data_IF_353545919952
#
_entry.id   IF_353545919952
#
_cell.length_a   1.000
_cell.length_b   1.000
_cell.length_c   1.000
_cell.angle_alpha   90.00
_cell.angle_beta   90.00
_cell.angle_gamma   90.00
#
_symmetry.space_group_name_H-M   'P 1'
#
loop_
_entity.id
_entity.type
_entity.pdbx_description
1 polymer ?
#
# COMPACT_ATOMS: atom_id res chain seq x y z
N UNK A 1 -5.67 0.37 -69.30
CA UNK A 1 -6.30 0.86 -70.65
C UNK A 1 -5.38 1.11 -71.65
N UNK A 2 -4.18 1.73 -71.52
CA UNK A 2 -2.66 2.05 -72.69
C UNK A 2 -2.79 0.91 -72.76
N UNK A 3 -1.84 -0.30 -71.81
CA UNK A 3 -1.40 -1.26 -71.45
C UNK A 3 -1.91 -2.35 -72.55
N UNK A 4 -3.41 -2.63 -72.29
CA UNK A 4 -4.31 -3.53 -72.79
C UNK A 4 -4.08 -3.21 -74.58
N UNK A 5 -4.58 -2.37 -74.90
CA UNK A 5 -4.78 -1.95 -76.21
C UNK A 5 -4.01 -2.12 -77.09
N UNK A 6 -2.15 -2.12 -76.59
CA UNK A 6 -1.41 -2.13 -77.33
C UNK A 6 -1.28 -3.97 -77.89
N UNK A 7 -1.56 -4.84 -76.88
CA UNK A 7 -1.40 -5.86 -76.56
C UNK A 7 -2.82 -6.21 -77.92
N UNK A 8 -3.69 -5.71 -77.97
CA UNK A 8 -4.63 -6.34 -78.83
C UNK A 8 -4.48 -6.01 -80.21
N UNK A 9 -4.23 -4.46 -80.42
CA UNK A 9 -2.89 -4.36 -81.88
C UNK A 9 -1.90 -5.12 -82.40
N UNK A 10 -1.35 -5.19 -81.36
CA UNK A 10 -0.29 -6.97 -82.01
C UNK A 10 -0.80 -8.05 -82.11
N UNK A 11 -1.98 -8.79 -81.34
CA UNK A 11 -2.47 -9.55 -81.63
C UNK A 11 -3.17 -9.69 -83.39
N UNK A 12 -3.67 -8.57 -83.56
CA UNK A 12 -4.86 -8.33 -84.67
C UNK A 12 -3.87 -8.21 -85.82
N UNK A 13 -2.88 -7.40 -85.45
CA UNK A 13 -1.99 -7.39 -86.63
C UNK A 13 -1.00 -8.34 -87.01
N UNK A 14 -0.70 -9.27 -86.42
CA UNK A 14 -0.58 -10.87 -86.52
C UNK A 14 -0.95 -11.59 -87.18
N UNK A 15 -2.68 -11.92 -86.74
CA UNK A 15 -3.75 -12.62 -87.42
C UNK A 15 -3.63 -12.10 -88.50
N UNK A 16 -3.58 -11.06 -88.63
CA UNK A 16 -3.84 -9.93 -90.38
C UNK A 16 -2.79 -10.72 -91.12
N UNK A 17 -1.66 -10.47 -90.76
CA UNK A 17 -0.18 -11.22 -91.41
C UNK A 17 -0.25 -12.65 -92.02
N UNK A 18 -0.75 -13.25 -90.83
CA UNK A 18 -1.13 -14.88 -91.08
C UNK A 18 -2.12 -14.87 -92.34
N UNK A 19 -3.05 -14.38 -92.41
CA UNK A 19 -4.19 -14.50 -93.66
C UNK A 19 -3.46 -14.08 -94.42
N UNK A 20 -2.71 -13.02 -94.54
CA UNK A 20 -2.34 -12.98 -95.42
C UNK A 20 -1.24 -13.57 -96.13
N UNK A 21 0.02 -14.21 -94.88
CA UNK A 21 0.57 -15.14 -95.67
C UNK A 21 -0.11 -16.37 -96.06
N UNK A 22 -1.46 -17.10 -95.08
CA UNK A 22 -2.36 -18.31 -95.96
C UNK A 22 -2.64 -18.09 -97.55
N UNK A 23 -3.04 -16.46 -97.86
CA UNK A 23 -4.01 -16.19 -99.08
C UNK A 23 -2.78 -15.74 -100.27
N UNK A 24 -1.64 -15.48 -99.90
CA UNK A 24 -0.87 -15.58 -101.05
C UNK A 24 0.16 -16.92 -101.38
N UNK A 25 -0.71 -18.41 -101.14
CA UNK A 25 -0.21 -19.34 -101.55
C UNK A 25 -1.34 -19.33 -102.75
N UNK A 26 -0.74 -18.77 -103.97
CA UNK A 26 -0.86 -19.06 -105.31
C UNK A 26 -1.99 -20.33 -106.29
N UNK A 27 -2.94 -20.27 -105.91
CA UNK A 27 -3.44 -21.06 -106.92
C UNK A 27 -3.57 -20.81 -108.30
N UNK A 28 -2.08 -21.50 -108.60
CA UNK A 28 -1.76 -20.97 -110.34
C UNK A 28 -2.92 -22.03 -111.13
N UNK A 29 -4.11 -21.67 -111.31
CA UNK A 29 -4.28 -22.20 -111.97
C UNK A 29 -4.06 -22.52 -113.31
N UNK A 30 -2.87 -22.44 -113.94
CA UNK A 30 -1.87 -22.81 -114.89
C UNK A 30 -3.72 -24.37 -115.77
N UNK A 31 -4.32 -24.20 -116.57
CA UNK A 31 -5.12 -25.03 -117.37
C UNK A 31 -3.52 -25.46 -118.28
N UNK A 32 -3.06 -26.60 -117.84
CA UNK A 32 -2.48 -27.35 -118.48
C UNK A 32 -3.26 -28.62 -119.27
N UNK A 33 -3.10 -28.41 -120.14
CA UNK A 33 -3.52 -29.32 -121.53
C UNK A 33 -3.17 -30.92 -121.26
N UNK A 34 -4.16 -31.40 -121.21
CA UNK A 34 -4.24 -33.00 -120.67
C UNK A 34 -3.58 -34.03 -121.55
N UNK A 35 -2.06 -34.17 -120.68
CA UNK A 35 -1.16 -35.15 -121.32
C UNK A 35 -2.12 -36.33 -121.12
N UNK A 36 -2.14 -37.87 -121.88
CA UNK A 36 -3.21 -38.87 -121.54
C UNK A 36 -2.45 -39.26 -120.30
N UNK A 37 -3.63 -39.01 -119.17
CA UNK A 37 -3.59 -39.27 -117.59
C UNK A 37 -3.02 -40.99 -117.46
N UNK A 38 -2.36 -41.17 -117.39
CA UNK A 38 -2.19 -42.56 -116.93
C UNK A 38 -3.54 -43.06 -115.98
N UNK A 39 -4.04 -43.89 -116.63
CA UNK A 39 -5.71 -43.94 -115.98
C UNK A 39 -5.27 -45.03 -114.75
N UNK A 40 -5.44 -44.56 -113.91
CA UNK A 40 -5.42 -44.83 -112.16
C UNK A 40 -6.09 -45.90 -112.00
N UNK A 41 -5.84 -47.22 -111.64
CA UNK A 41 -6.66 -47.82 -111.63
C UNK A 41 -7.95 -47.46 -110.43
N UNK A 42 -9.38 -47.84 -111.05
CA UNK A 42 -10.32 -47.07 -111.04
C UNK A 42 -10.90 -48.09 -109.32
N UNK A 43 -10.33 -48.89 -109.41
CA UNK A 43 -10.46 -50.08 -107.83
C UNK A 43 -9.71 -49.36 -106.78
N UNK A 44 -8.30 -49.42 -106.76
CA UNK A 44 -7.16 -48.08 -106.07
C UNK A 44 -7.67 -47.39 -105.23
N UNK A 45 -8.06 -46.21 -106.56
CA UNK A 45 -8.97 -44.89 -106.32
C UNK A 45 -10.77 -45.02 -105.33
N UNK A 46 -11.18 -46.01 -105.65
CA UNK A 46 -12.02 -46.48 -105.03
C UNK A 46 -11.91 -47.07 -103.50
N UNK A 47 -10.60 -47.52 -103.32
CA UNK A 47 -10.55 -48.36 -102.26
C UNK A 47 -9.64 -47.53 -101.50
N UNK A 48 -9.02 -46.19 -101.88
CA UNK A 48 -8.72 -44.92 -101.08
C UNK A 48 -9.86 -44.64 -100.50
N UNK A 49 -10.50 -44.21 -101.39
CA UNK A 49 -11.83 -43.14 -100.60
C UNK A 49 -12.69 -43.76 -99.58
N UNK A 50 -12.56 -45.31 -99.55
CA UNK A 50 -13.25 -46.02 -98.57
C UNK A 50 -12.47 -45.47 -97.60
N UNK A 51 -11.18 -46.10 -97.40
CA UNK A 51 -10.11 -45.62 -96.39
C UNK A 51 -10.34 -44.63 -95.82
N UNK A 52 -10.44 -43.46 -96.79
CA UNK A 52 -9.93 -41.84 -95.96
C UNK A 52 -11.76 -41.73 -95.61
N UNK A 53 -12.58 -42.31 -95.62
CA UNK A 53 -13.79 -42.21 -95.19
C UNK A 53 -13.93 -42.87 -94.08
N UNK A 54 -13.60 -43.69 -93.42
CA UNK A 54 -13.56 -45.35 -92.79
C UNK A 54 -12.62 -43.97 -91.21
N UNK A 55 -11.35 -43.68 -92.21
CA UNK A 55 -10.80 -42.96 -91.30
C UNK A 55 -11.55 -41.86 -90.94
N UNK A 56 -12.05 -40.96 -91.58
CA UNK A 56 -12.82 -39.44 -90.89
C UNK A 56 -14.05 -40.50 -90.32
N UNK A 57 -14.69 -41.14 -89.90
CA UNK A 57 -15.71 -41.89 -89.23
C UNK A 57 -15.05 -42.08 -87.98
N UNK A 58 -13.75 -42.55 -87.75
CA UNK A 58 -12.84 -43.18 -86.72
C UNK A 58 -12.75 -41.84 -85.50
N UNK A 59 -12.31 -40.73 -86.63
CA UNK A 59 -11.45 -39.50 -85.94
C UNK A 59 -12.96 -38.90 -85.48
N UNK A 60 -14.27 -38.64 -85.76
CA UNK A 60 -15.32 -38.51 -85.54
C UNK A 60 -16.11 -39.04 -84.23
N UNK A 61 -16.28 -40.53 -84.43
CA UNK A 61 -16.10 -40.94 -83.05
C UNK A 61 -15.00 -40.40 -81.88
N UNK A 62 -13.81 -40.87 -82.46
CA UNK A 62 -12.92 -40.45 -81.00
C UNK A 62 -13.33 -39.34 -80.61
N UNK A 63 -13.11 -38.02 -81.23
CA UNK A 63 -13.32 -36.90 -80.91
C UNK A 63 -15.01 -36.51 -80.44
N UNK A 64 -16.02 -37.04 -80.86
CA UNK A 64 -17.61 -36.75 -80.14
C UNK A 64 -17.22 -37.75 -78.77
N UNK A 65 -16.45 -38.86 -78.52
CA UNK A 65 -16.64 -39.38 -76.93
C UNK A 65 -16.27 -38.39 -76.70
N UNK A 66 -14.72 -37.68 -76.87
CA UNK A 66 -14.19 -36.64 -75.68
C UNK A 66 -14.34 -35.81 -75.40
N UNK A 67 -15.05 -35.21 -76.26
CA UNK A 67 -15.89 -34.10 -76.33
C UNK A 67 -17.22 -34.02 -75.34
N UNK A 68 -18.01 -35.44 -75.49
CA UNK A 68 -19.03 -35.79 -74.53
C UNK A 68 -18.40 -35.38 -72.87
N UNK A 69 -17.45 -36.19 -72.77
CA UNK A 69 -16.69 -35.94 -71.64
C UNK A 69 -16.39 -34.48 -70.80
N UNK A 70 -15.73 -33.83 -71.86
CA UNK A 70 -15.70 -32.23 -71.50
C UNK A 70 -17.33 -31.66 -71.30
N UNK A 71 -17.81 -31.69 -72.22
CA UNK A 71 -19.03 -30.79 -71.90
C UNK A 71 -19.72 -31.17 -70.83
N UNK A 72 -19.89 -32.61 -69.76
CA UNK A 72 -20.80 -33.02 -69.04
C UNK A 72 -21.98 -33.09 -69.50
N UNK A 73 -22.65 -33.64 -68.67
CA UNK A 73 -24.06 -34.19 -68.51
C UNK A 73 -24.68 -32.67 -68.53
N UNK A 74 -24.38 -31.72 -68.49
CA UNK A 74 -25.08 -30.59 -68.40
C UNK A 74 -25.79 -29.97 -69.81
N UNK A 75 -24.98 -30.08 -70.75
CA UNK A 75 -25.09 -29.14 -71.91
C UNK A 75 -25.55 -29.94 -72.87
N UNK A 76 -26.59 -30.59 -72.93
CA UNK A 76 -27.60 -31.67 -73.98
C UNK A 76 -27.67 -30.17 -75.39
N UNK A 77 -27.00 -30.54 -76.22
CA UNK A 77 -27.62 -29.97 -77.66
C UNK A 77 -28.60 -29.65 -77.78
N UNK A 78 -29.09 -28.22 -77.80
CA UNK A 78 -30.42 -28.26 -78.40
C UNK A 78 -30.42 -28.81 -79.74
N UNK A 79 -31.39 -29.82 -79.65
CA UNK A 79 -31.71 -30.98 -80.85
C UNK A 79 -31.85 -29.60 -82.07
N UNK A 80 -32.28 -28.38 -81.75
CA UNK A 80 -32.46 -27.70 -82.60
C UNK A 80 -31.34 -27.59 -84.45
N UNK A 81 -29.90 -27.66 -83.48
CA UNK A 81 -29.28 -27.19 -84.83
C UNK A 81 -28.62 -28.66 -84.96
N UNK A 82 -29.78 -29.67 -85.22
CA UNK A 82 -29.39 -30.95 -85.98
C UNK A 82 -29.47 -30.83 -87.19
N UNK A 83 -27.59 -31.28 -87.76
CA UNK A 83 -27.89 -32.30 -88.26
C UNK A 83 -28.61 -32.46 -89.58
N UNK A 84 -29.40 -31.53 -90.10
CA UNK A 84 -30.24 -31.65 -91.28
C UNK A 84 -29.91 -31.07 -92.68
N UNK A 85 -28.10 -31.87 -93.24
CA UNK A 85 -27.98 -32.61 -94.12
C UNK A 85 -28.02 -34.18 -93.77
N UNK A 86 -29.33 -34.38 -94.31
CA UNK A 86 -29.41 -36.11 -94.06
C UNK A 86 -29.10 -37.12 -95.25
N UNK A 87 -29.06 -38.29 -94.96
CA UNK A 87 -28.29 -39.23 -96.58
C UNK A 87 -28.70 -38.87 -97.48
N UNK A 88 -30.66 -38.03 -97.60
CA UNK A 88 -31.08 -37.86 -98.57
C UNK A 88 -30.22 -36.30 -99.56
N UNK A 89 -29.65 -35.03 -98.99
CA UNK A 89 -29.01 -34.57 -99.31
C UNK A 89 -27.74 -34.87 -100.16
N UNK A 90 -27.00 -35.93 -99.67
CA UNK A 90 -26.18 -36.69 -100.75
C UNK A 90 -26.37 -36.95 -101.58
N UNK A 91 -27.85 -37.93 -101.47
CA UNK A 91 -27.51 -38.76 -102.97
C UNK A 91 -28.43 -37.59 -104.63
N UNK A 92 -29.24 -36.37 -103.39
CA UNK A 92 -29.64 -35.40 -104.58
C UNK A 92 -28.68 -34.73 -105.27
N UNK A 93 -27.31 -34.46 -104.56
CA UNK A 93 -26.06 -34.31 -105.23
C UNK A 93 -25.30 -34.81 -106.58
N UNK A 94 -25.78 -36.26 -106.30
CA UNK A 94 -24.99 -37.18 -107.60
C UNK A 94 -26.19 -37.27 -108.90
N UNK A 95 -24.93 -37.04 -109.86
CA UNK A 95 -25.65 -37.07 -111.34
C UNK A 95 -25.92 -38.24 -111.79
N UNK A 96 -27.52 -38.13 -112.01
CA UNK A 96 -28.52 -39.26 -112.70
C UNK A 96 -27.70 -40.02 -113.97
N UNK A 97 -26.95 -39.58 -114.77
CA UNK A 97 -26.87 -39.99 -115.56
C UNK A 97 -25.24 -40.78 -115.77
N UNK A 98 -24.76 -40.64 -114.64
CA UNK A 98 -23.31 -41.31 -114.16
C UNK A 98 -23.28 -42.77 -114.01
N UNK A 99 -21.76 -43.29 -114.02
CA UNK A 99 -22.15 -44.91 -114.03
C UNK A 99 -22.03 -45.50 -112.28
N UNK A 100 -22.31 -46.08 -112.60
CA UNK A 100 -22.47 -46.45 -110.95
C UNK A 100 -21.74 -46.57 -110.21
N UNK A 101 -20.11 -47.09 -110.40
CA UNK A 101 -19.06 -46.66 -109.91
C UNK A 101 -18.56 -45.27 -109.62
N UNK A 102 -18.84 -44.28 -110.45
CA UNK A 102 -18.81 -42.86 -110.56
C UNK A 102 -19.33 -42.29 -109.25
N UNK A 103 -20.76 -42.99 -109.35
CA UNK A 103 -21.88 -42.42 -108.13
C UNK A 103 -21.21 -42.90 -106.66
N UNK A 104 -20.68 -43.98 -106.56
CA UNK A 104 -20.40 -44.29 -105.56
C UNK A 104 -19.04 -43.57 -105.14
N UNK A 105 -18.11 -43.58 -105.68
CA UNK A 105 -17.05 -42.17 -105.70
C UNK A 105 -17.09 -41.08 -105.21
N UNK A 106 -18.31 -40.54 -105.45
CA UNK A 106 -18.53 -39.18 -105.61
C UNK A 106 -19.40 -39.18 -104.03
N UNK A 107 -20.02 -40.42 -104.14
CA UNK A 107 -20.84 -40.75 -102.61
C UNK A 107 -19.82 -40.74 -101.36
N UNK A 108 -18.79 -41.56 -101.36
CA UNK A 108 -17.74 -41.94 -100.83
C UNK A 108 -16.92 -40.23 -100.47
N UNK A 109 -16.77 -39.23 -101.17
CA UNK A 109 -16.29 -38.21 -101.14
C UNK A 109 -17.15 -37.03 -100.24
N UNK A 110 -18.52 -37.20 -100.53
CA UNK A 110 -19.38 -36.31 -99.79
C UNK A 110 -19.28 -36.43 -98.48
N UNK A 111 -19.72 -37.96 -98.30
CA UNK A 111 -19.76 -38.35 -97.24
C UNK A 111 -18.84 -38.10 -96.56
N UNK A 112 -17.16 -38.34 -96.60
CA UNK A 112 -16.34 -38.09 -96.22
C UNK A 112 -16.45 -36.71 -95.78
N UNK A 113 -16.54 -35.66 -96.45
CA UNK A 113 -16.75 -33.91 -96.55
C UNK A 113 -17.56 -33.82 -95.31
N UNK A 114 -19.30 -35.01 -95.31
CA UNK A 114 -19.79 -34.38 -94.46
C UNK A 114 -19.64 -34.87 -93.24
N UNK A 115 -19.07 -35.71 -92.35
CA UNK A 115 -18.36 -36.08 -91.37
C UNK A 115 -17.37 -35.40 -90.97
N UNK A 116 -16.16 -34.67 -91.77
CA UNK A 116 -15.53 -33.83 -91.44
C UNK A 116 -16.13 -32.40 -90.94
N UNK A 117 -17.40 -31.87 -91.91
CA UNK A 117 -17.84 -30.41 -91.04
C UNK A 117 -18.96 -30.86 -89.76
N UNK A 118 -19.33 -32.05 -89.90
CA UNK A 118 -19.93 -32.40 -88.23
C UNK A 118 -19.25 -32.65 -87.08
N UNK A 119 -17.99 -33.18 -87.36
CA UNK A 119 -16.81 -33.20 -86.38
C UNK A 119 -16.04 -31.59 -86.04
N UNK A 120 -15.93 -30.77 -87.39
CA UNK A 120 -15.65 -29.54 -87.01
C UNK A 120 -16.69 -28.52 -86.35
N UNK A 121 -17.54 -28.61 -86.61
CA UNK A 121 -19.16 -28.14 -86.12
C UNK A 121 -19.36 -28.25 -84.42
N UNK A 122 -18.99 -29.73 -84.34
CA UNK A 122 -18.85 -30.47 -82.66
C UNK A 122 -17.83 -29.82 -82.12
N UNK A 123 -16.37 -29.69 -82.41
CA UNK A 123 -15.50 -28.70 -81.87
C UNK A 123 -15.33 -27.44 -81.12
N UNK A 124 -16.35 -26.46 -82.85
CA UNK A 124 -16.38 -25.16 -82.76
C UNK A 124 -16.89 -25.19 -81.75
N UNK A 125 -18.50 -25.31 -81.62
CA UNK A 125 -19.60 -25.14 -80.60
C UNK A 125 -18.58 -25.90 -78.58
N UNK A 126 -17.99 -26.80 -79.00
CA UNK A 126 -17.48 -27.23 -77.65
C UNK A 126 -16.60 -25.86 -77.22
N UNK A 127 -15.69 -25.94 -77.69
CA UNK A 127 -14.68 -24.69 -78.21
C UNK A 127 -15.36 -23.19 -77.20
N UNK A 128 -16.80 -23.41 -78.43
CA UNK A 128 -17.26 -21.77 -78.05
C UNK A 128 -17.83 -21.77 -76.39
N UNK A 129 -18.27 -23.03 -75.92
CA UNK A 129 -18.95 -23.09 -75.01
C UNK A 129 -17.99 -23.23 -74.00
N UNK A 130 -16.80 -23.47 -73.52
CA UNK A 130 -15.91 -23.48 -72.84
C UNK A 130 -15.30 -22.20 -72.81
N UNK A 131 -15.09 -21.19 -73.83
CA UNK A 131 -14.91 -20.12 -73.69
C UNK A 131 -15.38 -19.19 -72.73
N UNK A 132 -16.92 -19.40 -72.95
CA UNK A 132 -18.02 -18.77 -72.20
C UNK A 132 -18.28 -19.21 -71.01
N UNK A 133 -17.72 -20.48 -70.28
CA UNK A 133 -17.83 -21.04 -68.98
C UNK A 133 -16.31 -20.32 -68.34
N UNK A 134 -15.55 -20.02 -69.64
CA UNK A 134 -14.23 -19.85 -68.72
C UNK A 134 -14.13 -18.07 -68.22
N UNK A 135 -14.93 -17.73 -69.21
CA UNK A 135 -14.90 -15.52 -69.14
C UNK A 135 -16.27 -15.78 -68.23
N UNK A 136 -17.18 -16.55 -67.94
CA UNK A 136 -17.82 -16.61 -66.45
C UNK A 136 -17.54 -16.64 -65.38
N UNK A 137 -16.82 -17.83 -64.96
CA UNK A 137 -15.70 -17.84 -64.10
C UNK A 137 -14.60 -16.84 -63.77
N UNK A 138 -13.98 -16.81 -64.86
CA UNK A 138 -13.18 -15.22 -64.46
C UNK A 138 -14.22 -14.13 -64.10
N UNK A 139 -15.07 -13.35 -64.38
CA UNK A 139 -15.87 -12.73 -63.89
C UNK A 139 -16.34 -12.81 -62.87
N UNK A 140 -16.81 -14.21 -62.39
CA UNK A 140 -17.19 -14.37 -61.11
C UNK A 140 -16.22 -14.25 -59.81
N UNK A 141 -14.69 -14.87 -60.10
CA UNK A 141 -13.98 -14.74 -59.50
C UNK A 141 -13.46 -13.44 -59.05
N UNK A 142 -14.04 -12.57 -59.91
CA UNK A 142 -13.39 -11.04 -59.96
C UNK A 142 -14.17 -10.42 -59.10
N UNK A 143 -15.45 -10.87 -59.61
CA UNK A 143 -16.64 -10.03 -59.02
C UNK A 143 -16.82 -10.25 -56.81
N UNK A 144 -16.38 -11.61 -57.26
CA UNK A 144 -16.83 -11.85 -55.23
C UNK A 144 -14.94 -11.32 -54.97
N UNK A 145 -13.97 -11.14 -55.72
CA UNK A 145 -12.94 -10.40 -55.26
C UNK A 145 -13.02 -8.85 -54.64
N UNK A 146 -14.15 -7.83 -55.72
CA UNK A 146 -14.26 -6.71 -55.33
C UNK A 146 -15.23 -6.50 -54.29
N UNK A 147 -16.15 -7.86 -54.39
CA UNK A 147 -17.19 -7.71 -53.03
C UNK A 147 -16.48 -7.72 -51.48
N UNK A 148 -15.92 -8.60 -51.68
CA UNK A 148 -15.16 -9.20 -50.13
C UNK A 148 -13.92 -7.76 -49.94
N UNK A 149 -13.20 -7.15 -51.35
CA UNK A 149 -12.86 -5.98 -50.93
C UNK A 149 -13.57 -4.53 -50.32
N UNK A 150 -14.93 -4.65 -51.08
CA UNK A 150 -15.56 -3.40 -50.61
C UNK A 150 -16.09 -3.21 -49.48
N UNK A 151 -16.72 -5.45 -48.59
CA UNK A 151 -17.06 -4.94 -47.15
C UNK A 151 -15.85 -5.37 -46.42
N UNK A 152 -14.81 -5.70 -47.06
CA UNK A 152 -13.37 -5.21 -45.78
C UNK A 152 -13.35 -3.77 -45.80
N UNK A 153 -13.16 -2.93 -46.88
CA UNK A 153 -13.31 -1.23 -46.72
C UNK A 153 -14.44 -0.84 -46.15
N UNK A 154 -15.84 -1.07 -46.35
CA UNK A 154 -16.70 -1.07 -45.31
C UNK A 154 -16.65 -1.40 -43.80
N UNK A 155 -16.41 -2.39 -43.23
CA UNK A 155 -16.23 -2.56 -41.97
C UNK A 155 -15.13 -1.80 -41.52
N UNK A 156 -14.03 -1.75 -41.70
CA UNK A 156 -12.67 -0.68 -41.49
C UNK A 156 -13.58 0.78 -41.46
N UNK A 157 -14.43 0.84 -42.19
CA UNK A 157 -15.04 2.04 -41.59
C UNK A 157 -15.59 2.41 -41.19
N UNK A 158 -16.61 0.89 -40.39
CA UNK A 158 -17.25 0.96 -38.99
C UNK A 158 -16.68 0.69 -37.99
N UNK A 159 -15.23 0.32 -38.31
CA UNK A 159 -14.36 0.08 -36.22
C UNK A 159 -14.09 1.74 -36.29
N UNK A 160 -13.38 2.42 -38.09
CA UNK A 160 -12.67 3.91 -37.46
C UNK A 160 -13.97 4.44 -36.55
N UNK A 161 -14.89 4.21 -37.51
CA UNK A 161 -15.96 5.52 -36.63
C UNK A 161 -16.70 4.83 -35.27
N UNK A 162 -16.36 3.81 -34.69
CA UNK A 162 -16.80 3.61 -33.62
C UNK A 162 -15.97 4.00 -32.94
N UNK A 163 -14.39 3.24 -33.64
CA UNK A 163 -13.13 4.06 -32.56
C UNK A 163 -13.04 5.76 -32.41
N UNK A 164 -13.35 6.17 -33.24
CA UNK A 164 -13.72 7.73 -33.03
C UNK A 164 -14.34 8.24 -31.86
N UNK A 165 -15.66 8.01 -32.07
CA UNK A 165 -16.81 7.94 -30.89
C UNK A 165 -16.69 7.37 -29.54
N UNK A 166 -15.63 6.20 -29.62
CA UNK A 166 -15.48 5.85 -27.95
C UNK A 166 -14.22 7.21 -27.86
N UNK A 167 -12.74 7.20 -29.08
CA UNK A 167 -12.10 8.26 -28.20
C UNK A 167 -12.96 9.61 -28.14
N UNK A 168 -13.75 10.27 -28.86
CA UNK A 168 -14.46 11.49 -28.25
C UNK A 168 -15.31 11.47 -27.44
N UNK A 169 -15.97 10.15 -26.93
CA UNK A 169 -16.51 9.49 -25.24
C UNK A 169 -15.89 10.05 -24.10
N UNK A 170 -14.34 9.34 -24.65
CA UNK A 170 -13.27 9.51 -23.13
C UNK A 170 -12.42 10.76 -23.27
N UNK A 171 -12.56 11.83 -24.50
CA UNK A 171 -11.99 13.18 -24.57
C UNK A 171 -12.77 13.58 -23.62
N UNK A 172 -14.63 13.66 -23.81
CA UNK A 172 -15.74 14.06 -23.14
C UNK A 172 -15.46 14.08 -21.64
N UNK A 173 -15.55 12.84 -21.55
CA UNK A 173 -15.17 12.39 -19.88
C UNK A 173 -14.00 12.83 -19.25
N UNK A 174 -12.89 13.15 -20.09
CA UNK A 174 -11.90 13.82 -19.20
C UNK A 174 -11.96 15.15 -19.05
N UNK A 175 -12.62 16.02 -20.34
CA UNK A 175 -12.89 17.27 -20.20
C UNK A 175 -13.78 17.22 -18.78
N UNK A 176 -14.92 16.86 -18.50
CA UNK A 176 -15.98 16.76 -17.46
C UNK A 176 -14.90 16.33 -16.00
N UNK A 177 -14.06 15.68 -16.22
CA UNK A 177 -12.88 15.49 -14.83
C UNK A 177 -12.10 16.18 -14.63
N UNK A 178 -11.80 17.24 -15.80
CA UNK A 178 -10.82 18.55 -15.11
C UNK A 178 -11.60 19.75 -15.01
N UNK A 179 -12.58 19.99 -15.79
CA UNK A 179 -13.17 21.06 -15.35
C UNK A 179 -14.41 20.74 -13.72
N UNK A 180 -14.34 19.32 -13.18
CA UNK A 180 -14.41 19.41 -11.98
C UNK A 180 -14.00 19.56 -10.94
N UNK A 181 -12.33 18.82 -11.11
CA UNK A 181 -11.34 18.81 -10.46
C UNK A 181 -10.95 20.38 -10.42
N UNK A 182 -10.74 20.93 -11.90
CA UNK A 182 -10.87 22.87 -11.65
C UNK A 182 -11.91 23.22 -10.55
N UNK A 183 -12.70 23.07 -10.50
CA UNK A 183 -13.70 23.88 -9.46
C UNK A 183 -13.39 23.40 -8.21
N UNK A 184 -12.53 22.16 -7.77
CA UNK A 184 -12.46 21.36 -6.32
C UNK A 184 -11.12 22.32 -5.66
N UNK A 185 -10.59 22.57 -7.16
CA UNK A 185 -8.82 22.97 -6.79
C UNK A 185 -9.20 24.90 -6.05
N UNK A 186 -10.25 25.67 -6.95
CA UNK A 186 -11.03 26.61 -7.03
C UNK A 186 -11.53 27.04 -5.85
N UNK A 187 -11.85 26.34 -5.21
CA UNK A 187 -12.26 26.18 -3.36
C UNK A 187 -11.33 25.96 -2.84
N UNK A 188 -10.36 24.53 -2.93
CA UNK A 188 -8.81 24.77 -2.10
C UNK A 188 -7.99 26.15 -2.10
N UNK A 189 -7.86 26.68 -2.99
CA UNK A 189 -7.53 28.30 -3.20
C UNK A 189 -7.93 29.30 -2.56
N UNK A 190 -9.06 28.89 -2.99
CA UNK A 190 -10.13 30.05 -1.94
C UNK A 190 -9.63 29.76 -0.16
N UNK A 191 -9.73 28.81 0.50
CA UNK A 191 -9.92 27.56 1.66
C UNK A 191 -8.00 28.83 2.27
N UNK A 192 -7.50 28.61 1.16
CA UNK A 192 -6.05 28.60 1.43
C UNK A 192 -5.53 29.73 2.19
N UNK A 193 -6.18 30.60 0.91
CA UNK A 193 -6.43 32.35 1.19
C UNK A 193 -7.05 32.85 2.27
N UNK A 194 -8.11 32.54 2.66
CA UNK A 194 -8.86 32.66 3.59
C UNK A 194 -7.89 32.12 4.96
N UNK A 195 -7.23 31.11 5.05
CA UNK A 195 -5.96 30.81 6.01
C UNK A 195 -5.20 31.95 6.34
N UNK A 196 -4.06 32.20 5.00
CA UNK A 196 -3.48 33.29 4.76
C UNK A 196 -3.99 34.97 5.34
N UNK A 197 -5.18 34.93 5.12
CA UNK A 197 -5.44 36.44 5.45
C UNK A 197 -5.62 36.11 6.99
N UNK A 198 -6.12 35.25 7.62
CA UNK A 198 -6.25 35.11 9.04
C UNK A 198 -5.18 34.54 9.92
N UNK A 199 -4.28 34.08 9.34
CA UNK A 199 -2.38 33.50 9.95
C UNK A 199 -1.70 35.40 9.56
N UNK A 200 -2.07 35.97 8.60
CA UNK A 200 -1.24 37.52 8.49
C UNK A 200 -1.94 38.51 9.32
N UNK A 201 -3.41 38.64 9.64
CA UNK A 201 -4.13 39.27 10.44
C UNK A 201 -3.49 39.09 12.04
N UNK A 202 -3.40 37.72 12.46
CA UNK A 202 -2.88 36.91 14.15
C UNK A 202 -1.83 37.40 14.30
N UNK A 203 -0.69 37.40 13.05
CA UNK A 203 0.92 37.69 12.82
C UNK A 203 0.98 39.55 13.40
N UNK A 204 -0.01 40.26 12.88
CA UNK A 204 -0.13 41.48 12.38
C UNK A 204 -0.40 41.52 14.53
N UNK A 205 -1.31 41.13 14.88
CA UNK A 205 -1.86 41.41 16.36
C UNK A 205 -0.82 40.59 17.38
N UNK A 206 -0.51 39.97 16.59
CA UNK A 206 1.50 39.35 18.17
C UNK A 206 2.43 40.64 17.72
N UNK A 207 2.61 40.55 16.25
CA UNK A 207 3.97 42.08 16.58
C UNK A 207 3.11 43.16 17.03
N UNK A 208 2.02 43.34 17.32
CA UNK A 208 1.36 44.55 18.04
C UNK A 208 1.20 44.08 19.59
N UNK A 209 1.37 42.96 20.36
CA UNK A 209 1.17 42.82 21.41
C UNK A 209 2.70 42.43 22.00
N UNK A 210 3.27 41.78 20.86
CA UNK A 210 4.91 41.99 21.08
C UNK A 210 5.33 43.55 21.25
N UNK A 211 5.08 44.47 20.49
CA UNK A 211 5.45 46.14 20.56
C UNK A 211 4.91 46.69 21.65
N UNK A 212 3.38 46.41 22.06
CA UNK A 212 2.56 46.71 23.66
C UNK A 212 3.51 46.01 24.84
N UNK A 213 3.90 44.98 24.97
CA UNK A 213 4.64 44.49 25.73
C UNK A 213 6.11 45.47 25.91
N UNK A 214 6.49 45.24 24.68
CA UNK A 214 8.29 45.99 25.04
C UNK A 214 8.26 47.53 25.71
N UNK A 215 6.83 47.69 24.70
CA UNK A 215 6.55 49.48 24.96
C UNK A 215 6.01 49.72 26.37
N UNK A 216 5.65 48.12 26.80
CA UNK A 216 4.46 48.75 28.66
C UNK A 216 6.33 48.21 29.12
N UNK A 217 7.21 47.40 28.90
CA UNK A 217 8.40 47.34 29.90
C UNK A 217 9.37 49.03 29.39
N UNK A 218 9.13 49.70 28.34
CA UNK A 218 10.34 50.80 27.68
C UNK A 218 8.95 52.04 28.39
N UNK A 219 7.47 51.50 28.86
CA UNK A 219 6.81 52.62 29.40
C UNK A 219 7.26 53.17 30.50
N UNK A 220 8.24 54.48 30.13
CA UNK A 220 8.43 55.23 30.77
C UNK A 220 7.89 55.37 32.72
N UNK A 221 6.38 55.12 32.33
CA UNK A 221 5.49 55.15 33.70
C UNK A 221 5.45 53.94 34.33
N UNK A 222 5.51 52.98 33.64
CA UNK A 222 5.50 51.60 34.71
C UNK A 222 6.68 51.76 34.94
N UNK A 223 8.27 51.93 34.40
CA UNK A 223 9.25 51.67 34.47
C UNK A 223 9.97 52.44 36.10
N UNK A 224 8.94 53.93 35.93
CA UNK A 224 9.20 54.89 36.93
C UNK A 224 8.83 54.38 38.07
N UNK A 225 7.20 53.82 38.05
CA UNK A 225 6.33 53.46 39.22
C UNK A 225 7.12 52.38 39.80
N UNK A 226 7.87 51.57 39.03
CA UNK A 226 8.65 50.45 39.65
C UNK A 226 9.91 51.15 40.13
N UNK A 227 10.26 51.59 39.95
CA UNK A 227 12.00 52.31 40.10
C UNK A 227 11.42 53.13 41.41
N UNK A 228 10.67 53.88 41.09
CA UNK A 228 10.08 54.75 42.69
C UNK A 228 9.61 53.76 43.88
N UNK A 229 8.89 52.76 43.61
CA UNK A 229 8.67 51.48 44.62
C UNK A 229 9.77 51.71 45.09
N UNK A 230 10.83 50.98 44.17
CA UNK A 230 12.25 50.34 44.83
C UNK A 230 13.06 51.33 45.66
N UNK A 231 12.78 52.84 44.73
CA UNK A 231 13.07 53.96 45.43
C UNK A 231 12.77 53.78 47.02
N UNK A 232 11.44 54.01 47.04
CA UNK A 232 10.44 54.04 48.53
C UNK A 232 10.82 52.77 49.47
N UNK A 233 11.17 51.89 48.93
CA UNK A 233 11.82 50.71 49.72
C UNK A 233 13.34 50.92 50.06
N UNK A 234 14.08 51.36 49.35
CA UNK A 234 15.17 51.40 49.72
C UNK A 234 15.35 52.26 50.33
N UNK A 235 14.68 53.84 50.59
CA UNK A 235 14.78 54.73 51.33
C UNK A 235 14.34 54.51 53.00
N UNK A 236 13.03 53.61 52.52
CA UNK A 236 12.46 52.83 54.45
C UNK A 236 13.62 52.35 55.09
N UNK A 237 14.07 51.26 53.92
CA UNK A 237 15.51 50.17 54.92
C UNK A 237 16.45 51.20 54.87
N UNK A 238 16.94 52.16 54.67
CA UNK A 238 18.02 53.09 55.10
C UNK A 238 17.37 53.63 56.11
N UNK A 239 16.19 54.54 55.87
CA UNK A 239 15.83 55.69 57.19
C UNK A 239 15.71 54.38 58.93
N UNK A 240 15.74 53.06 58.69
CA UNK A 240 15.74 51.85 59.30
C UNK A 240 16.57 51.49 60.25
N UNK A 241 18.08 51.26 58.63
CA UNK A 241 19.45 51.29 59.46
C UNK A 241 19.69 52.32 60.07
N UNK A 242 19.43 53.64 59.78
CA UNK A 242 20.00 54.86 60.33
C UNK A 242 19.21 55.04 61.78
N UNK A 243 18.20 54.78 61.81
CA UNK A 243 17.67 54.41 63.49
C UNK A 243 18.23 53.83 64.62
N UNK A 244 18.60 52.21 63.80
CA UNK A 244 18.84 51.53 64.13
C UNK A 244 20.73 51.51 64.98
N UNK A 245 21.37 52.23 64.33
CA UNK A 245 22.24 52.63 63.95
C UNK A 245 22.21 53.90 65.30
N UNK A 246 21.43 54.71 65.27
CA UNK A 246 21.36 55.76 66.59
C UNK A 246 20.98 54.93 67.91
N UNK A 247 19.81 54.60 67.41
CA UNK A 247 19.51 53.24 68.98
C UNK A 247 20.83 52.74 69.49
N UNK A 248 21.72 51.96 68.24
CA UNK A 248 23.29 51.47 68.74
C UNK A 248 23.90 52.14 69.55
N UNK A 249 23.93 53.61 69.03
CA UNK A 249 25.53 54.60 69.29
C UNK A 249 24.62 55.33 70.97
N UNK A 250 23.50 55.53 71.10
CA UNK A 250 22.82 55.85 72.27
C UNK A 250 22.96 54.81 73.39
N UNK A 251 23.07 53.30 72.77
CA UNK A 251 23.21 52.09 73.97
C UNK A 251 24.70 51.89 74.29
N UNK A 252 25.65 51.71 73.26
CA UNK A 252 27.13 51.92 73.63
C UNK A 252 27.36 53.19 74.55
N UNK A 253 26.80 54.53 74.44
CA UNK A 253 27.32 56.08 75.01
C UNK A 253 26.39 55.85 76.85
N UNK A 254 25.54 54.66 76.62
CA UNK A 254 25.23 54.58 77.92
C UNK A 254 25.95 52.90 78.74
N UNK A 255 25.99 52.76 77.67
CA UNK A 255 27.52 51.21 78.70
C UNK A 255 28.44 51.65 78.75
N UNK A 256 29.51 53.14 77.86
CA UNK A 256 30.34 53.63 78.18
C UNK A 256 30.08 54.20 80.10
N UNK A 257 29.20 55.23 79.83
CA UNK A 257 28.67 55.44 81.13
C UNK A 257 28.54 54.39 82.49
N UNK A 258 28.06 53.80 82.23
CA UNK A 258 27.85 52.76 83.29
C UNK A 258 29.46 52.06 83.55
N UNK A 259 30.23 51.48 82.35
CA UNK A 259 31.32 51.21 83.11
C UNK A 259 32.30 52.37 83.64
N UNK A 260 32.26 53.42 83.08
CA UNK A 260 32.94 54.62 83.94
C UNK A 260 32.50 54.62 85.51
N UNK A 261 30.76 54.87 85.86
CA UNK A 261 30.52 54.69 87.04
C UNK A 261 31.08 53.26 88.15
N UNK A 262 30.82 52.10 87.23
CA UNK A 262 31.02 50.69 88.22
C UNK A 262 32.91 51.11 88.32
N UNK A 263 33.40 51.47 87.13
CA UNK A 263 34.97 51.19 87.43
C UNK A 263 35.48 52.18 88.78
N UNK A 264 34.72 53.69 88.97
CA UNK A 264 34.61 54.56 90.36
C UNK A 264 34.50 53.72 91.55
N UNK A 265 33.45 53.17 91.84
CA UNK A 265 33.09 52.66 93.24
C UNK A 265 34.25 51.06 93.55
N UNK A 266 34.90 50.62 92.95
CA UNK A 266 35.48 49.18 93.25
C UNK A 266 36.41 49.01 94.70
N UNK A 267 36.30 50.62 95.49
CA UNK A 267 37.89 50.70 96.35
C UNK A 267 37.86 49.77 97.41
N UNK A 268 36.39 49.29 97.65
CA UNK A 268 36.22 48.23 98.92
C UNK A 268 36.78 47.27 99.02
N UNK A 269 36.57 46.81 97.14
CA UNK A 269 36.23 44.91 97.53
C UNK A 269 37.95 44.17 97.31
N UNK A 270 39.04 44.92 97.41
CA UNK A 270 40.32 44.30 97.72
C UNK A 270 40.42 43.72 99.04
N UNK A 271 39.74 44.01 99.79
CA UNK A 271 39.92 43.60 101.54
C UNK A 271 39.13 42.23 101.74
N UNK A 272 37.87 41.91 100.81
CA UNK A 272 36.77 41.15 101.04
C UNK A 272 38.00 39.89 100.16
N UNK A 273 38.22 39.92 98.96
CA UNK A 273 38.77 39.09 98.44
C UNK A 273 39.91 38.53 99.29
N UNK A 274 40.93 39.49 99.74
CA UNK A 274 41.94 38.84 101.12
C UNK A 274 41.16 37.96 102.01
N UNK A 275 40.42 38.15 102.29
CA UNK A 275 39.83 37.14 103.66
C UNK A 275 38.91 35.98 102.80
N UNK A 276 38.42 36.17 101.26
CA UNK A 276 37.98 34.63 101.04
C UNK A 276 39.33 33.49 100.98
N UNK A 277 40.01 34.57 100.16
CA UNK A 277 41.54 33.85 100.20
C UNK A 277 41.92 33.00 101.33
N UNK A 278 41.90 33.62 102.23
CA UNK A 278 42.32 32.97 103.99
C UNK A 278 41.52 32.23 104.14
N UNK A 279 40.57 31.89 103.62
CA UNK A 279 39.48 31.14 104.00
C UNK A 279 39.29 29.83 103.73
N UNK A 280 40.05 29.81 102.20
CA UNK A 280 39.85 28.66 101.04
C UNK A 280 41.34 28.16 102.16
N UNK A 281 42.25 28.63 102.37
CA UNK A 281 43.74 28.14 102.56
C UNK A 281 43.64 27.31 103.71
N UNK A 282 42.78 27.82 104.51
CA UNK A 282 42.23 26.94 106.03
C UNK A 282 41.62 25.86 105.92
N UNK A 283 40.70 25.90 104.84
CA UNK A 283 39.42 24.40 104.78
C UNK A 283 40.41 23.58 103.90
N UNK A 284 40.96 24.10 102.90
CA UNK A 284 42.28 23.09 102.34
C UNK A 284 42.98 22.51 103.44
N UNK A 285 43.45 22.75 104.19
CA UNK A 285 44.91 22.30 105.16
C UNK A 285 43.85 21.77 106.32
N UNK A 286 42.33 21.56 106.39
CA UNK A 286 41.49 20.69 107.18
C UNK A 286 41.18 19.29 106.57
N UNK A 287 40.89 19.16 104.83
CA UNK A 287 41.10 18.68 104.12
C UNK A 287 42.02 17.34 104.12
N UNK A 288 43.57 17.78 104.34
CA UNK A 288 44.47 17.10 103.74
C UNK A 288 44.16 16.28 105.29
N UNK A 289 44.29 16.93 106.69
CA UNK A 289 43.88 15.92 107.85
C UNK A 289 42.73 15.15 107.84
N UNK A 290 42.14 15.27 107.20
CA UNK A 290 40.31 14.37 106.88
C UNK A 290 41.28 13.82 106.30
N UNK A 291 42.15 13.51 105.34
CA UNK A 291 42.18 12.41 103.92
C UNK A 291 43.60 11.25 105.14
N UNK A 292 44.02 11.98 105.95
CA UNK A 292 45.07 11.28 106.54
C UNK A 292 44.19 10.00 107.77
N UNK A 293 43.28 10.89 108.48
CA UNK A 293 42.57 10.02 109.19
C UNK A 293 41.90 8.82 108.54
N UNK A 294 41.21 9.24 107.64
CA UNK A 294 40.47 8.18 106.12
C UNK A 294 41.50 6.94 105.96
N UNK A 295 43.16 7.42 105.32
CA UNK A 295 43.53 6.27 105.58
C UNK A 295 44.08 5.25 106.70
N UNK A 296 44.50 5.70 107.84
CA UNK A 296 44.50 5.11 109.03
C UNK A 296 43.45 4.40 109.15
N UNK A 297 42.28 4.60 109.14
CA UNK A 297 41.00 4.30 109.55
C UNK A 297 40.77 2.37 108.30
N UNK A 298 41.00 3.00 107.59
CA UNK A 298 41.14 1.99 106.30
C UNK A 298 42.18 0.77 106.73
N UNK A 299 43.00 1.12 106.79
CA UNK A 299 44.37 -0.15 107.38
C UNK A 299 43.58 -1.06 108.45
N UNK A 300 43.24 -0.23 109.64
CA UNK A 300 42.50 -1.07 110.70
C UNK A 300 41.59 -2.05 110.36
N UNK A 301 40.25 -1.66 109.87
CA UNK A 301 39.21 -2.32 109.12
C UNK A 301 40.04 -3.40 108.46
N UNK A 302 40.91 -3.54 107.38
CA UNK A 302 41.54 -4.88 106.85
C UNK A 302 42.25 -5.55 107.32
N UNK A 303 42.69 -5.66 108.46
CA UNK A 303 43.60 -6.13 109.27
C UNK A 303 42.39 -7.48 110.71
N UNK A 304 41.51 -6.99 110.62
CA UNK A 304 40.61 -7.76 111.34
C UNK A 304 39.35 -8.64 110.63
N UNK A 305 39.65 -8.87 109.20
CA UNK A 305 38.97 -9.57 108.59
C UNK A 305 39.30 -10.96 108.34
N UNK A 306 40.99 -11.08 108.44
CA UNK A 306 40.91 -12.57 107.84
C UNK A 306 41.18 -13.31 108.63
N UNK A 307 40.65 -13.75 109.95
CA UNK A 307 40.99 -14.67 111.23
C UNK A 307 40.17 -15.61 112.27
N UNK A 308 38.82 -15.61 111.82
CA UNK A 308 37.91 -16.05 112.03
C UNK A 308 36.49 -16.16 111.20
N UNK A 309 36.39 -17.21 110.31
CA UNK A 309 36.12 -19.00 110.45
C UNK A 309 34.63 -19.33 110.74
N UNK A 310 34.13 -19.73 109.26
CA UNK A 310 33.19 -20.90 109.35
C UNK A 310 32.02 -20.64 110.64
N UNK A 311 30.54 -19.36 110.05
CA UNK A 311 29.35 -19.89 110.28
C UNK A 311 28.39 -19.40 109.24
N UNK A 312 27.65 -20.33 109.33
CA UNK A 312 26.44 -19.91 108.10
C UNK A 312 25.50 -19.08 109.13
N UNK A 313 24.63 -18.13 108.90
CA UNK A 313 23.30 -17.36 109.55
C UNK A 313 22.32 -17.16 108.99
N UNK A 314 21.33 -17.82 108.86
CA UNK A 314 19.77 -17.03 108.05
C UNK A 314 19.36 -16.16 108.68
N UNK A 315 18.93 -14.94 107.74
CA UNK A 315 18.21 -13.37 108.46
C UNK A 315 17.42 -13.26 107.86
N UNK A 316 16.26 -13.40 108.37
CA UNK A 316 14.86 -13.45 108.39
C UNK A 316 14.85 -11.18 108.63
N UNK A 317 14.36 -10.43 107.49
CA UNK A 317 14.26 -9.39 107.42
C UNK A 317 13.10 -9.09 107.17
N UNK A 318 11.57 -8.57 107.71
CA UNK A 318 11.07 -7.98 106.94
C UNK A 318 10.54 -6.71 106.71
N UNK A 319 10.68 -5.83 105.53
CA UNK A 319 10.29 -4.84 104.83
C UNK A 319 9.21 -3.96 105.28
N UNK A 320 9.26 -3.04 106.08
CA UNK A 320 8.08 -1.95 106.19
C UNK A 320 8.35 -1.05 105.02
N UNK A 321 7.43 -0.58 104.29
CA UNK A 321 7.76 0.07 103.21
C UNK A 321 6.82 1.10 103.81
N UNK A 322 6.86 2.50 104.32
CA UNK A 322 6.28 3.76 104.79
C UNK A 322 6.61 4.78 103.54
N UNK A 323 5.58 5.34 103.23
CA UNK A 323 5.26 6.93 102.06
C UNK A 323 5.43 8.21 103.18
N UNK A 324 5.96 8.89 102.33
CA UNK A 324 6.08 10.48 102.89
C UNK A 324 5.30 10.67 102.70
N UNK A 325 4.36 11.89 103.67
CA UNK A 325 3.33 12.42 103.29
C UNK A 325 3.30 13.34 102.81
N UNK A 326 4.31 14.22 101.98
CA UNK A 326 4.15 15.86 101.67
C UNK A 326 3.93 16.20 99.96
N UNK A 327 3.95 14.95 99.68
CA UNK A 327 3.47 14.98 98.07
C UNK A 327 2.22 14.52 97.99
N UNK A 328 1.26 14.16 98.68
CA UNK A 328 -0.17 13.81 99.06
C UNK A 328 -1.19 14.78 99.46
N UNK A 329 -0.71 16.17 99.29
CA UNK A 329 -1.93 17.14 99.61
C UNK A 329 -2.28 18.06 98.27
N UNK A 330 -1.76 17.85 97.29
CA UNK A 330 -2.11 17.95 96.40
C UNK A 330 -3.32 17.55 95.11
N UNK A 331 -3.94 16.62 95.79
CA UNK A 331 -4.78 15.77 94.96
C UNK A 331 -6.39 16.00 96.14
N UNK A 332 -7.38 16.90 95.61
CA UNK A 332 -8.69 16.62 96.10
C UNK A 332 -8.77 15.30 95.18
N UNK A 333 -9.27 14.10 96.31
CA UNK A 333 -10.10 13.22 95.75
C UNK A 333 -9.39 12.05 94.85
N UNK A 334 -8.39 11.35 95.87
CA UNK A 334 -8.05 10.15 95.32
C UNK A 334 -8.28 8.71 96.62
N UNK A 335 -9.16 8.07 96.77
CA UNK A 335 -9.32 7.22 97.99
C UNK A 335 -8.55 6.23 98.25
N UNK A 336 -8.66 5.96 99.57
CA UNK A 336 -8.81 4.81 100.31
C UNK A 336 -8.28 3.54 99.17
N UNK A 337 -6.70 2.78 99.48
CA UNK A 337 -6.56 1.57 98.98
C UNK A 337 -5.88 0.79 100.47
N UNK A 338 -6.32 0.07 101.20
CA UNK A 338 -5.90 -0.93 102.27
C UNK A 338 -4.63 -1.78 101.93
N UNK A 339 -4.19 -1.85 103.40
CA UNK A 339 -3.12 -2.50 103.33
C UNK A 339 -3.01 -4.19 102.85
N UNK A 340 -2.42 -4.28 101.66
CA UNK A 340 -2.50 -6.00 101.20
C UNK A 340 -0.92 -6.36 100.16
N UNK A 341 -0.48 -6.81 100.00
CA UNK A 341 -0.14 -8.13 100.72
C UNK A 341 1.72 -8.41 101.41
N UNK A 342 2.06 -8.82 102.40
CA UNK A 342 3.29 -9.47 102.05
C UNK A 342 3.84 -10.17 101.22
N UNK A 343 4.79 -9.69 100.59
CA UNK A 343 5.81 -10.84 99.41
C UNK A 343 7.30 -10.55 100.54
N UNK A 344 7.20 -12.18 100.98
CA UNK A 344 7.82 -12.72 101.72
C UNK A 344 9.36 -13.16 100.33
N UNK A 345 10.68 -12.83 100.81
CA UNK A 345 11.59 -13.36 99.25
C UNK A 345 12.50 -14.01 100.50
N UNK A 346 12.65 -15.26 100.04
CA UNK A 346 13.70 -16.13 100.87
C UNK A 346 15.31 -15.92 99.77
N UNK A 347 16.01 -15.77 100.94
CA UNK A 347 17.15 -16.36 100.15
C UNK A 347 18.52 -17.26 100.84
N UNK A 348 18.59 -18.20 100.35
CA UNK A 348 19.54 -19.27 100.46
C UNK A 348 20.91 -19.30 99.87
N UNK A 349 22.00 -18.69 100.93
CA UNK A 349 23.09 -18.73 99.94
C UNK A 349 23.81 -19.74 101.04
N UNK A 350 24.15 -20.62 99.78
CA UNK A 350 25.02 -21.79 100.62
C UNK A 350 26.09 -22.18 99.14
N UNK A 351 27.40 -23.29 99.72
CA UNK A 351 28.91 -22.49 99.18
C UNK A 351 28.79 -22.59 97.66
N UNK A 352 28.28 -22.53 96.83
CA UNK A 352 27.97 -22.57 95.29
C UNK A 352 27.30 -21.54 95.26
N UNK A 353 27.46 -20.33 94.69
CA UNK A 353 27.10 -19.17 94.13
C UNK A 353 25.64 -18.78 93.29
N UNK A 354 24.68 -20.13 93.00
CA UNK A 354 23.29 -19.81 92.48
C UNK A 354 22.44 -19.73 93.32
N UNK A 355 22.04 -17.80 93.02
CA UNK A 355 20.56 -18.06 93.29
C UNK A 355 19.41 -18.10 92.30
N UNK A 356 18.75 -19.21 92.70
CA UNK A 356 17.45 -19.53 91.77
C UNK A 356 16.25 -18.34 92.19
N UNK A 357 15.55 -17.58 91.27
CA UNK A 357 14.17 -17.04 91.83
C UNK A 357 13.09 -17.82 90.57
N UNK A 358 12.36 -18.26 91.02
CA UNK A 358 10.93 -18.68 90.04
C UNK A 358 10.02 -17.94 90.38
N UNK A 359 9.16 -17.07 89.23
CA UNK A 359 8.13 -16.43 88.95
C UNK A 359 6.56 -17.07 88.34
N UNK A 360 5.90 -17.08 89.04
CA UNK A 360 4.57 -17.29 88.85
C UNK A 360 3.51 -16.12 88.97
N UNK A 361 2.67 -16.36 88.22
CA UNK A 361 1.11 -16.18 88.78
C UNK A 361 -0.13 -15.74 87.05
N UNK A 362 -0.81 -16.62 87.33
CA UNK A 362 -1.90 -17.02 86.08
C UNK A 362 -3.29 -16.20 85.63
N UNK A 363 -3.67 -16.27 83.89
CA UNK A 363 -4.80 -16.40 83.59
C UNK A 363 -5.64 -14.90 83.62
N UNK A 364 -6.24 -14.47 82.16
CA UNK A 364 -6.80 -15.34 80.62
C UNK A 364 -7.65 -14.30 80.32
N UNK A 365 -8.33 -14.50 79.05
CA UNK A 365 -9.80 -14.57 78.06
C UNK A 365 -10.15 -12.78 77.78
N UNK A 366 -9.61 -13.13 76.30
CA UNK A 366 -11.16 -12.33 74.92
C UNK A 366 -11.40 -11.69 75.32
N UNK A 367 -11.79 -10.54 74.12
CA UNK A 367 -12.91 -10.78 73.48
C UNK A 367 -12.59 -9.96 72.30
N UNK A 368 -13.07 -9.72 70.79
CA UNK A 368 -13.52 -8.94 69.60
C UNK A 368 -13.95 -7.43 69.99
N UNK A 369 -13.38 -6.00 69.25
CA UNK A 369 -14.23 -6.27 68.26
C UNK A 369 -13.90 -4.78 67.79
N UNK A 370 -13.84 -4.10 66.18
CA UNK A 370 -13.53 -2.63 65.82
C UNK A 370 -12.77 -1.67 65.54
N UNK A 371 -12.39 -1.04 64.58
CA UNK A 371 -12.64 0.08 64.03
C UNK A 371 -12.20 -0.13 62.40
N UNK A 372 -12.30 0.96 61.49
CA UNK A 372 -12.34 1.58 60.15
C UNK A 372 -12.53 0.99 59.00
N UNK A 373 -13.57 1.64 58.04
CA UNK A 373 -13.41 3.05 57.46
C UNK A 373 -14.06 3.11 56.12
N UNK A 374 -14.73 3.97 55.97
CA UNK A 374 -16.59 3.85 54.62
C UNK A 374 -15.45 4.65 53.65
N UNK A 375 -16.00 4.63 52.59
CA UNK A 375 -15.95 4.88 51.12
C UNK A 375 -14.76 4.37 50.30
N UNK A 376 -15.32 3.89 49.02
CA UNK A 376 -14.87 3.46 47.95
C UNK A 376 -15.85 3.05 46.81
N UNK A 377 -16.73 3.00 45.73
CA UNK A 377 -17.27 1.63 45.47
C UNK A 377 -16.34 0.76 43.98
N UNK A 378 -16.68 0.11 43.68
CA UNK A 378 -15.77 -0.63 42.67
C UNK A 378 -16.05 -0.09 40.93
N UNK A 379 -15.44 -1.18 39.92
CA UNK A 379 -15.67 -0.18 38.44
C UNK A 379 -16.37 -0.75 38.00
N UNK A 380 -16.78 0.24 36.81
CA UNK A 380 -18.10 -0.06 36.12
C UNK A 380 -17.32 -1.22 34.77
N UNK A 381 -17.94 -1.65 33.77
CA UNK A 381 -17.63 -2.99 32.81
C UNK A 381 -17.27 -2.72 31.50
N UNK A 382 -16.87 -3.50 30.86
CA UNK A 382 -16.05 -3.65 29.76
C UNK A 382 -17.47 -3.30 27.66
N UNK A 383 -17.01 -2.33 27.39
CA UNK A 383 -18.01 -2.51 26.17
C UNK A 383 -17.54 -3.52 24.94
N UNK A 384 -19.01 -3.69 24.82
CA UNK A 384 -19.30 -5.01 24.01
C UNK A 384 -18.82 -4.87 22.25
N UNK A 385 -18.75 -5.84 22.09
CA UNK A 385 -17.63 -6.29 20.76
C UNK A 385 -18.15 -6.11 19.31
N UNK A 386 -16.89 -5.57 18.73
CA UNK A 386 -16.85 -5.18 17.34
C UNK A 386 -17.36 -5.87 16.29
N UNK A 387 -18.10 -5.47 16.04
CA UNK A 387 -18.89 -6.18 14.64
C UNK A 387 -17.98 -6.03 13.45
N UNK A 388 -17.63 -7.92 13.11
CA UNK A 388 -17.44 -7.86 12.14
C UNK A 388 -18.84 -8.20 11.20
N UNK A 389 -18.22 -7.66 9.71
CA UNK A 389 -19.11 -7.59 8.25
C UNK A 389 -18.08 -7.04 7.45
N UNK A 390 -18.59 -8.40 6.18
CA UNK A 390 -17.94 -9.70 5.34
C UNK A 390 -17.28 -9.32 4.09
N UNK A 391 -17.03 -10.36 3.57
CA UNK A 391 -15.78 -10.24 2.61
C UNK A 391 -16.82 -10.06 1.50
N UNK A 392 -15.88 -8.74 0.57
CA UNK A 392 -16.41 -9.31 -1.17
C UNK A 392 -15.22 -10.29 -1.94
N UNK A 393 -15.36 -10.33 -2.65
CA UNK A 393 -14.99 -11.93 -3.32
C UNK A 393 -13.55 -12.28 -4.13
N UNK A 394 -12.73 -13.22 -4.23
CA UNK A 394 -11.98 -13.50 -5.05
C UNK A 394 -12.21 -13.96 -6.11
N UNK A 395 -11.70 -13.19 -7.13
CA UNK A 395 -11.51 -13.61 -8.51
C UNK A 395 -10.41 -12.54 -9.24
N UNK A 396 -8.90 -12.85 -9.42
CA UNK A 396 -8.61 -13.65 -10.28
C UNK A 396 -8.27 -13.00 -11.44
N UNK A 397 -6.60 -12.46 -11.97
CA UNK A 397 -5.67 -12.23 -12.81
C UNK A 397 -6.09 -11.33 -12.78
N UNK A 398 -4.18 -10.18 -13.23
CA UNK A 398 -3.69 -10.42 -14.17
C UNK A 398 -2.53 -9.48 -14.04
N UNK A 399 -1.30 -9.46 -15.07
CA UNK A 399 -0.28 -9.53 -14.93
C UNK A 399 0.63 -7.82 -14.53
N UNK A 400 2.12 -8.44 -14.79
CA UNK A 400 2.73 -6.81 -14.79
C UNK A 400 2.65 -5.79 -15.79
N UNK A 401 3.31 -4.39 -15.21
CA UNK A 401 4.49 -4.24 -15.57
C UNK A 401 4.95 -4.90 -16.50
N UNK A 402 5.53 -4.27 -17.36
CA UNK A 402 6.35 -3.89 -18.91
C UNK A 402 5.65 -3.89 -19.83
N UNK A 403 6.28 -2.71 -20.57
CA UNK A 403 5.96 -1.94 -21.74
C UNK A 403 4.75 -1.23 -21.57
#
# INVERSE_FOLDING_TARGET
EVEEDIVNIVEERKVERVIEKVSQVDIKNKVREVEPLVKMDTRFFGELLAEVYRKNCDIHTCISEHVAKIRGRKHLLDPSNDYKMEREDIEALIPKGASELTKQQIRYLLQTRMTADKTMRLLLTTFSSLREELIHMSEDLRAEQYDRLLEAVRENNRQLQISLKESSFSQRTLETQLLSSHSTDSGREFRVKELEGSYRALEKENEMLKQKLAGQCGSSTIQMKTEELSRQYSEQLAALRQEKDKELQSLRTQLTQITTEYTTERSGDKSLQLRITQLLTTLEQREVVIKRQEEEIWQLQQKKSDSSKNVTTTTITKRYRNQYPLLGLLSDEFQSTLPVKDAKTVVIESRTGEIIKQTLLLSALHRNERQEDPDVPPPPPPPPPRMLLPPPPSSSGLPGWWW
#
